data_IF_616298037728
#
_entry.id   IF_616298037728
#
_cell.length_a   1.000
_cell.length_b   1.000
_cell.length_c   1.000
_cell.angle_alpha   90.00
_cell.angle_beta   90.00
_cell.angle_gamma   90.00
#
_symmetry.space_group_name_H-M   'P 1'
#
loop_
_entity.id
_entity.type
_entity.pdbx_description
1 polymer ?
#
# COMPACT_ATOMS: atom_id res chain seq x y z
N UNK A 1 3.13 -6.28 23.19
CA UNK A 1 1.87 -7.45 23.74
C UNK A 1 0.80 -7.04 22.59
N UNK A 2 -0.11 -7.90 22.24
CA UNK A 2 -0.57 -8.04 20.93
C UNK A 2 -2.47 -7.57 22.01
N UNK A 3 -3.19 -6.88 21.41
CA UNK A 3 -4.36 -6.31 22.13
C UNK A 3 -5.08 -7.54 22.07
N UNK A 4 -5.36 -8.21 23.17
CA UNK A 4 -6.73 -9.53 23.34
C UNK A 4 -7.87 -9.06 22.38
N UNK A 5 -8.42 -7.84 22.50
CA UNK A 5 -9.71 -7.60 21.52
C UNK A 5 -9.02 -7.73 20.13
N UNK A 6 -7.84 -7.34 19.33
CA UNK A 6 -7.86 -7.97 17.72
C UNK A 6 -7.25 -9.08 17.89
N UNK A 7 -7.06 -9.75 18.66
CA UNK A 7 -6.54 -11.39 18.12
C UNK A 7 -8.27 -11.84 17.87
N UNK A 8 -9.17 -11.60 18.97
CA UNK A 8 -10.37 -11.66 19.17
C UNK A 8 -10.91 -11.09 17.99
N UNK A 9 -10.84 -9.74 17.42
CA UNK A 9 -11.77 -10.37 16.07
C UNK A 9 -11.16 -10.46 15.06
N UNK A 10 -9.47 -11.15 14.26
CA UNK A 10 -9.61 -11.89 13.99
C UNK A 10 -9.71 -12.98 13.69
N UNK A 11 -9.51 -13.72 14.97
CA UNK A 11 -10.68 -14.94 15.49
C UNK A 11 -11.67 -15.61 14.72
N UNK A 12 -12.25 -14.43 15.08
CA UNK A 12 -14.08 -14.38 14.46
C UNK A 12 -14.42 -13.83 13.16
N UNK A 13 -13.36 -13.08 12.78
CA UNK A 13 -13.38 -13.14 11.14
C UNK A 13 -13.02 -14.28 10.11
N UNK A 14 -12.22 -15.29 11.20
CA UNK A 14 -12.08 -16.25 10.42
C UNK A 14 -12.86 -17.54 10.38
N UNK A 15 -14.11 -17.19 11.41
CA UNK A 15 -15.43 -17.91 11.30
C UNK A 15 -16.43 -17.58 10.30
N UNK A 16 -17.16 -18.59 9.97
CA UNK A 16 -18.49 -18.58 9.11
C UNK A 16 -19.24 -17.34 9.63
N UNK A 17 -19.51 -16.82 11.10
CA UNK A 17 -20.18 -16.26 11.47
C UNK A 17 -19.46 -15.05 11.65
N UNK A 18 -18.00 -15.07 11.76
CA UNK A 18 -17.68 -13.03 11.11
C UNK A 18 -17.84 -12.91 9.82
N UNK A 19 -17.43 -13.85 9.21
CA UNK A 19 -17.45 -13.46 7.67
C UNK A 19 -18.97 -13.05 7.24
N UNK A 20 -20.05 -13.95 7.81
CA UNK A 20 -21.70 -13.37 7.63
C UNK A 20 -22.17 -11.93 8.49
N UNK A 21 -20.99 -11.76 9.45
CA UNK A 21 -21.28 -10.45 10.04
C UNK A 21 -20.40 -9.27 9.09
N UNK A 22 -19.20 -9.47 8.82
CA UNK A 22 -18.47 -8.79 7.72
C UNK A 22 -19.72 -7.95 6.37
N UNK A 23 -20.11 -9.33 6.03
CA UNK A 23 -20.67 -8.95 4.70
C UNK A 23 -22.41 -8.35 5.20
N UNK A 24 -22.43 -8.73 6.27
CA UNK A 24 -24.08 -7.80 6.76
C UNK A 24 -23.51 -5.75 6.81
N UNK A 25 -22.71 -6.22 7.59
CA UNK A 25 -21.92 -4.97 7.72
C UNK A 25 -21.57 -3.95 6.78
N UNK A 26 -20.87 -4.50 5.53
CA UNK A 26 -20.95 -3.95 4.34
C UNK A 26 -21.97 -3.44 3.34
N UNK A 27 -22.99 -4.48 3.75
CA UNK A 27 -24.15 -4.36 3.18
C UNK A 27 -24.81 -2.90 3.45
N UNK A 28 -24.77 -3.24 5.14
CA UNK A 28 -26.21 -2.09 6.21
C UNK A 28 -25.57 -1.25 6.83
N UNK A 29 -23.97 -1.20 6.99
CA UNK A 29 -23.61 0.36 7.63
C UNK A 29 -23.39 1.14 7.07
N UNK A 30 -23.67 2.49 7.35
CA UNK A 30 -23.49 3.80 6.69
C UNK A 30 -22.02 3.93 6.46
N UNK A 31 -21.95 4.87 5.05
CA UNK A 31 -21.13 5.13 4.34
C UNK A 31 -20.72 6.70 4.74
N UNK A 32 -19.57 6.96 6.08
CA UNK A 32 -19.79 8.19 6.37
C UNK A 32 -18.19 8.52 6.57
N UNK A 33 -17.08 9.81 6.71
CA UNK A 33 -15.95 10.33 7.34
C UNK A 33 -16.11 10.15 8.06
N UNK A 34 -14.97 9.37 9.05
CA UNK A 34 -14.17 9.40 10.59
C UNK A 34 -12.84 9.70 10.63
N UNK A 35 -12.37 10.96 11.68
CA UNK A 35 -11.35 11.06 11.24
C UNK A 35 -10.75 11.06 13.02
N UNK A 36 -9.35 10.65 12.74
CA UNK A 36 -8.91 9.97 13.60
C UNK A 36 -7.22 10.65 13.93
N UNK A 37 -6.56 10.40 14.73
CA UNK A 37 -5.11 11.31 14.85
C UNK A 37 -4.44 9.37 14.96
N UNK A 38 -2.91 9.73 13.97
CA UNK A 38 -2.52 8.60 13.73
C UNK A 38 -1.23 9.44 13.07
N UNK A 39 0.28 8.73 13.72
CA UNK A 39 1.69 9.49 13.97
C UNK A 39 1.28 11.25 13.69
N UNK A 40 0.50 11.52 14.70
CA UNK A 40 0.16 12.67 15.45
C UNK A 40 -0.79 13.63 13.73
N UNK A 41 -0.48 12.84 12.86
CA UNK A 41 -1.55 13.64 11.46
C UNK A 41 -3.05 13.32 12.07
N UNK A 42 -3.59 14.00 11.32
CA UNK A 42 -5.00 14.15 11.21
C UNK A 42 -5.58 13.16 10.18
N UNK A 43 -5.72 11.82 10.15
CA UNK A 43 -7.24 10.96 8.91
C UNK A 43 -7.68 11.41 9.11
N UNK A 44 -8.24 10.80 7.82
CA UNK A 44 -10.26 10.18 7.44
C UNK A 44 -9.95 8.67 6.83
N UNK A 45 -10.88 8.16 7.72
CA UNK A 45 -11.40 7.16 7.30
C UNK A 45 -12.62 6.95 6.53
N UNK A 46 -13.27 5.55 5.71
CA UNK A 46 -14.93 5.45 5.90
C UNK A 46 -15.31 4.74 6.66
N UNK A 47 -16.48 4.90 7.13
CA UNK A 47 -16.88 3.59 8.64
C UNK A 47 -17.25 2.82 8.30
N UNK A 48 -17.24 2.56 6.89
CA UNK A 48 -17.82 1.25 7.16
C UNK A 48 -16.65 0.05 6.17
N UNK A 49 -16.22 1.22 4.87
CA UNK A 49 -14.70 0.25 4.39
C UNK A 49 -13.59 0.30 4.93
N UNK A 50 -13.57 1.19 6.06
CA UNK A 50 -12.19 1.34 6.69
C UNK A 50 -11.84 0.47 8.00
N UNK A 51 -13.39 -0.02 8.10
CA UNK A 51 -13.19 -0.42 9.64
C UNK A 51 -12.29 -0.88 10.69
N UNK A 52 -11.19 -1.89 9.68
CA UNK A 52 -9.91 -2.38 10.13
C UNK A 52 -9.10 -1.23 10.97
N UNK A 53 -9.11 -0.03 9.93
CA UNK A 53 -8.26 0.94 10.50
C UNK A 53 -8.67 1.60 11.48
N UNK A 54 -9.91 2.00 11.50
CA UNK A 54 -10.31 3.06 12.31
C UNK A 54 -10.66 2.67 14.08
N UNK A 55 -10.89 1.37 13.85
CA UNK A 55 -11.06 0.78 14.78
C UNK A 55 -9.61 0.00 15.78
N UNK A 56 -8.98 -0.12 15.16
CA UNK A 56 -7.29 -0.72 15.76
C UNK A 56 -6.99 0.65 16.68
N UNK A 57 -6.41 0.53 17.70
CA UNK A 57 -5.55 1.18 18.57
C UNK A 57 -4.21 1.92 18.12
N UNK A 58 -4.38 3.26 18.30
CA UNK A 58 -3.34 4.14 17.79
C UNK A 58 -2.24 3.58 17.55
N UNK A 59 -1.55 3.14 18.96
CA UNK A 59 -0.54 2.49 19.15
C UNK A 59 0.36 1.66 18.46
N UNK A 60 -0.95 0.77 17.91
CA UNK A 60 -0.89 -0.29 16.77
C UNK A 60 -0.35 -0.08 15.40
N UNK A 61 -1.30 1.32 15.08
CA UNK A 61 -0.84 1.51 13.78
C UNK A 61 0.58 2.22 13.44
N UNK A 62 0.72 2.96 15.15
CA UNK A 62 2.24 3.18 15.59
C UNK A 62 3.47 2.82 15.35
N UNK A 63 3.47 1.37 15.98
CA UNK A 63 4.26 0.35 16.07
C UNK A 63 5.17 0.11 14.82
N UNK A 64 6.12 0.85 14.73
CA UNK A 64 6.91 1.43 13.75
C UNK A 64 7.69 0.05 13.72
N UNK A 65 7.51 -0.58 11.97
CA UNK A 65 8.43 -2.17 11.95
C UNK A 65 9.41 -1.17 11.53
N UNK A 66 10.84 -2.06 10.93
CA UNK A 66 11.78 -1.49 9.95
C UNK A 66 11.91 -0.74 9.20
N UNK A 67 10.79 -0.72 8.05
CA UNK A 67 9.83 -0.72 7.09
C UNK A 67 9.90 1.04 7.21
N UNK A 68 9.56 1.47 8.11
CA UNK A 68 9.36 2.67 8.39
C UNK A 68 10.69 3.41 8.93
N UNK A 69 12.00 3.21 9.79
CA UNK A 69 13.08 3.52 9.77
C UNK A 69 13.43 3.67 8.50
N UNK A 70 13.37 3.26 7.21
CA UNK A 70 13.86 3.97 6.14
C UNK A 70 13.24 5.24 5.34
N UNK A 71 12.30 5.68 5.86
CA UNK A 71 12.16 6.58 5.43
C UNK A 71 12.44 7.61 6.49
N UNK A 72 13.06 7.34 7.44
CA UNK A 72 13.83 8.33 7.94
C UNK A 72 15.85 8.44 7.52
N UNK A 73 16.09 7.55 7.07
CA UNK A 73 17.51 7.39 6.48
C UNK A 73 17.72 8.16 4.98
N UNK A 74 16.65 8.60 4.49
CA UNK A 74 17.16 9.51 3.12
C UNK A 74 15.96 10.71 3.03
N UNK A 75 16.72 11.05 1.98
CA UNK A 75 15.34 12.83 1.51
C UNK A 75 15.13 12.62 0.23
N UNK A 76 13.83 12.31 -0.47
CA UNK A 76 13.53 11.85 -2.20
C UNK A 76 12.25 12.18 -2.47
N UNK A 77 11.99 11.51 -3.49
CA UNK A 77 10.61 10.91 -3.84
C UNK A 77 10.32 9.18 -3.32
N UNK A 78 9.60 9.33 -2.83
CA UNK A 78 8.10 8.09 -2.12
C UNK A 78 7.55 7.59 -3.58
N UNK A 79 7.66 6.30 -3.81
CA UNK A 79 6.35 6.28 -4.30
C UNK A 79 5.60 4.81 -3.47
N UNK A 80 4.54 5.24 -3.22
CA UNK A 80 3.41 4.30 -2.35
C UNK A 80 2.16 3.53 -3.33
N UNK A 81 2.60 2.41 -3.48
CA UNK A 81 1.90 1.66 -4.62
C UNK A 81 0.91 0.82 -3.75
N UNK A 82 -0.28 1.09 -3.64
CA UNK A 82 -1.39 0.49 -2.98
C UNK A 82 -1.80 1.11 -1.90
N UNK A 83 -2.01 2.21 -1.68
CA UNK A 83 -1.68 3.46 -1.11
C UNK A 83 -2.66 3.49 -0.30
N UNK A 84 -3.80 3.10 -0.45
CA UNK A 84 -5.01 3.00 -0.03
C UNK A 84 -5.13 4.18 1.16
N UNK A 85 -6.02 4.43 2.14
CA UNK A 85 -6.58 5.93 2.75
C UNK A 85 -5.17 6.51 2.59
N UNK A 86 -3.69 5.74 3.11
CA UNK A 86 -2.33 6.92 2.93
C UNK A 86 -1.99 6.74 3.79
N UNK A 87 -1.86 5.79 5.03
CA UNK A 87 -1.18 5.37 6.21
C UNK A 87 0.38 6.24 5.81
N UNK A 88 0.95 5.29 4.84
CA UNK A 88 2.41 5.18 4.28
C UNK A 88 2.28 6.21 3.97
N UNK A 89 1.74 7.10 2.79
CA UNK A 89 1.67 8.43 2.24
C UNK A 89 2.01 9.26 2.58
N UNK A 90 1.34 9.56 3.68
CA UNK A 90 1.07 10.76 4.78
C UNK A 90 2.29 10.48 5.98
N UNK A 91 2.47 9.39 6.33
CA UNK A 91 4.26 9.89 6.69
C UNK A 91 4.91 9.65 6.28
N UNK A 92 5.79 9.21 5.10
CA UNK A 92 6.32 9.77 4.33
C UNK A 92 6.31 11.19 4.10
N UNK A 93 5.04 11.85 3.51
CA UNK A 93 5.04 13.11 3.40
C UNK A 93 5.38 14.17 4.48
N UNK A 94 4.91 13.69 5.74
CA UNK A 94 5.27 14.70 7.17
C UNK A 94 6.80 14.11 7.19
N UNK A 95 7.34 13.42 7.01
CA UNK A 95 8.83 13.67 7.28
C UNK A 95 9.61 14.15 5.80
N UNK A 96 8.88 14.91 5.26
CA UNK A 96 9.08 15.86 3.60
C UNK A 96 9.82 15.19 2.75
N UNK A 97 9.29 14.00 2.30
CA UNK A 97 9.22 13.41 1.16
C UNK A 97 8.24 13.88 -0.05
N UNK A 98 9.16 14.04 -0.58
CA UNK A 98 7.75 14.37 -1.93
C UNK A 98 7.42 12.55 -2.20
N UNK A 99 5.79 12.24 -2.60
CA UNK A 99 5.05 11.44 -2.34
C UNK A 99 4.47 11.48 -3.34
N UNK A 100 3.84 10.03 -4.67
CA UNK A 100 3.35 9.73 -5.80
C UNK A 100 2.78 8.31 -5.37
N UNK A 101 1.43 8.45 -4.94
CA UNK A 101 0.51 7.55 -4.37
C UNK A 101 -0.41 6.75 -5.17
N UNK A 102 -0.23 5.55 -5.53
CA UNK A 102 -1.05 5.13 -6.68
C UNK A 102 -2.17 4.42 -5.75
N UNK A 103 -3.16 4.00 -6.28
CA UNK A 103 -4.26 3.08 -5.94
C UNK A 103 -5.53 3.01 -7.41
N UNK A 104 -6.00 1.57 -7.26
CA UNK A 104 -6.95 1.79 -8.06
C UNK A 104 -8.47 2.17 -7.15
N UNK A 105 -8.39 2.23 -6.01
CA UNK A 105 -9.61 3.10 -5.25
C UNK A 105 -9.45 4.40 -5.71
N UNK A 106 -10.23 5.16 -6.05
CA UNK A 106 -10.23 6.76 -6.12
C UNK A 106 -11.14 7.34 -5.08
N UNK A 107 -12.15 6.48 -4.39
CA UNK A 107 -12.51 6.81 -3.54
C UNK A 107 -11.30 6.42 -2.10
N UNK A 108 -10.69 5.40 -1.69
CA UNK A 108 -9.38 5.64 -1.05
C UNK A 108 -8.70 7.11 -1.30
N UNK A 109 -8.16 7.30 -2.77
CA UNK A 109 -7.30 8.55 -2.67
C UNK A 109 -8.27 9.36 -2.46
N UNK A 110 -9.48 9.81 -2.52
CA UNK A 110 -10.12 11.43 -1.77
C UNK A 110 -10.02 11.45 -0.55
N UNK A 111 -9.61 10.38 0.20
CA UNK A 111 -9.93 10.00 1.85
C UNK A 111 -8.18 10.59 2.62
N UNK A 112 -6.79 10.04 1.20
CA UNK A 112 -6.03 10.87 1.39
C UNK A 112 -6.02 11.60 1.05
N UNK A 113 -6.33 12.48 -0.16
CA UNK A 113 -6.18 13.91 -0.34
C UNK A 113 -7.05 15.04 0.74
N UNK A 114 -8.08 14.51 1.37
CA UNK A 114 -8.73 15.11 2.67
C UNK A 114 -7.67 15.11 3.55
N UNK A 115 -6.72 14.10 4.23
CA UNK A 115 -5.93 13.90 4.90
C UNK A 115 -5.02 14.43 5.09
N UNK A 116 -4.00 14.46 3.42
CA UNK A 116 -3.06 15.25 2.92
C UNK A 116 -3.49 16.90 3.20
N UNK A 117 -4.49 17.43 2.84
CA UNK A 117 -4.57 18.85 2.78
C UNK A 117 -5.31 19.06 4.28
N UNK A 118 -5.35 18.07 5.56
CA UNK A 118 -5.86 18.64 6.83
C UNK A 118 -4.50 18.72 7.43
N UNK A 119 -3.65 17.94 7.01
CA UNK A 119 -2.16 18.64 7.64
C UNK A 119 -1.01 19.09 6.70
N UNK A 120 -1.83 19.78 5.62
CA UNK A 120 -0.87 20.76 4.89
C UNK A 120 0.23 20.12 4.36
N UNK A 121 -0.16 18.58 3.94
CA UNK A 121 0.92 18.04 3.13
C UNK A 121 0.95 17.49 1.80
N UNK A 122 1.42 18.05 1.00
CA UNK A 122 1.43 17.37 -0.69
C UNK A 122 1.83 16.27 -1.37
N UNK A 123 0.72 15.40 -1.41
CA UNK A 123 1.20 14.24 -2.05
C UNK A 123 0.26 14.26 -3.37
N UNK A 124 0.97 13.49 -4.14
CA UNK A 124 0.01 13.25 -5.85
C UNK A 124 -0.29 11.85 -5.67
N UNK A 125 -1.53 12.53 -5.70
CA UNK A 125 -2.61 10.82 -6.22
C UNK A 125 -2.65 10.30 -7.52
N UNK A 126 -2.84 9.03 -7.66
CA UNK A 126 -2.76 7.83 -9.26
C UNK A 126 -3.77 6.99 -9.31
N UNK A 127 -4.81 7.41 -9.43
CA UNK A 127 -6.14 6.83 -9.71
C UNK A 127 -6.03 5.62 -10.74
N UNK A 128 -5.39 4.49 -10.67
CA UNK A 128 -4.46 3.60 -12.19
C UNK A 128 -3.87 2.35 -10.85
N UNK A 129 -4.47 1.06 -11.73
CA UNK A 129 -3.68 0.11 -11.63
C UNK A 129 -2.29 0.01 -11.74
N UNK A 130 -1.18 0.34 -11.27
CA UNK A 130 0.42 -0.22 -11.30
C UNK A 130 0.73 -1.59 -11.69
N UNK A 131 0.78 -1.60 -12.86
CA UNK A 131 0.95 -2.80 -13.35
C UNK A 131 2.63 -3.06 -14.15
N UNK A 132 3.29 -4.29 -15.25
CA UNK A 132 4.11 -4.21 -15.97
C UNK A 132 3.20 -4.53 -17.39
N UNK A 133 1.89 -4.12 -17.41
CA UNK A 133 1.28 -4.63 -18.94
C UNK A 133 0.11 -3.48 -18.26
N UNK A 134 -0.60 -2.62 -19.55
CA UNK A 134 -1.47 -2.08 -20.06
C UNK A 134 -2.75 -2.84 -20.15
N UNK A 135 -3.91 -3.04 -18.91
CA UNK A 135 -4.80 -3.24 -19.10
C UNK A 135 -6.37 -2.43 -18.70
N UNK A 136 -6.80 -2.97 -18.81
CA UNK A 136 -8.50 -1.67 -18.47
C UNK A 136 -9.06 -3.23 -17.38
N UNK A 137 -9.79 -2.31 -16.00
CA UNK A 137 -10.31 -2.74 -14.94
C UNK A 137 -11.58 -2.20 -14.39
N UNK A 138 -12.67 -2.74 -13.65
CA UNK A 138 -13.57 -2.63 -12.77
C UNK A 138 -13.32 -1.51 -11.94
N UNK A 139 -13.27 -0.56 -11.68
CA UNK A 139 -13.13 0.66 -10.51
C UNK A 139 -13.57 0.49 -9.36
N UNK A 140 -13.18 0.03 -8.37
CA UNK A 140 -13.78 -0.61 -7.39
C UNK A 140 -14.78 0.14 -6.33
N UNK A 141 -16.13 0.06 -5.77
CA UNK A 141 -16.87 1.29 -5.56
C UNK A 141 -16.79 1.45 -4.22
N UNK A 142 -15.73 1.09 -3.19
CA UNK A 142 -15.27 1.06 -1.91
C UNK A 142 -13.53 1.33 -1.98
N UNK A 143 -13.73 1.49 -0.60
CA UNK A 143 -12.53 2.37 -0.23
C UNK A 143 -11.62 1.14 0.93
N UNK A 144 -12.07 0.12 0.69
CA UNK A 144 -11.92 -1.33 0.81
C UNK A 144 -10.37 -1.34 0.98
N UNK A 145 -10.05 -2.11 1.73
CA UNK A 145 -8.34 -2.55 1.85
C UNK A 145 -7.96 -3.56 1.12
N UNK A 146 -9.25 -4.87 0.61
CA UNK A 146 -8.88 -5.90 0.22
C UNK A 146 -9.59 -6.06 -1.00
N UNK A 147 -9.62 -4.79 -2.15
CA UNK A 147 -10.08 -4.57 -3.53
C UNK A 147 -8.80 -5.55 -4.69
N UNK A 148 -9.00 -6.59 -4.76
CA UNK A 148 -8.51 -7.24 -6.08
C UNK A 148 -9.27 -6.88 -6.73
N UNK A 149 -7.80 -6.26 -8.18
CA UNK A 149 -8.42 -6.18 -9.48
C UNK A 149 -9.00 -7.15 -10.24
N UNK A 150 -10.00 -6.79 -10.77
CA UNK A 150 -10.75 -7.73 -11.41
C UNK A 150 -10.48 -6.95 -13.11
N UNK A 151 -10.19 -7.17 -14.10
CA UNK A 151 -9.52 -7.19 -15.42
C UNK A 151 -11.07 -7.30 -16.04
N UNK A 152 -11.33 -6.09 -16.59
CA UNK A 152 -12.36 -6.09 -17.66
C UNK A 152 -12.34 -5.16 -18.97
N UNK A 153 -12.51 -5.35 -19.99
CA UNK A 153 -12.35 -4.44 -21.49
C UNK A 153 -13.19 -3.38 -21.19
N UNK A 154 -14.09 -3.62 -21.17
CA UNK A 154 -15.32 -2.76 -20.59
C UNK A 154 -14.89 -1.67 -19.27
N UNK A 155 -14.19 -2.07 -18.52
CA UNK A 155 -13.90 -1.48 -17.20
C UNK A 155 -13.30 0.01 -17.58
N UNK A 156 -14.02 0.98 -16.52
CA UNK A 156 -13.43 2.53 -16.27
C UNK A 156 -11.47 2.70 -16.55
N UNK A 157 -11.52 2.02 -15.24
CA UNK A 157 -10.62 2.03 -14.45
C UNK A 157 -9.17 1.51 -15.74
N UNK A 158 -8.21 2.31 -15.97
CA UNK A 158 -6.91 1.91 -16.68
C UNK A 158 -5.89 1.55 -15.58
N UNK A 159 -5.34 0.69 -16.09
CA UNK A 159 -3.42 0.79 -15.31
C UNK A 159 -2.11 1.99 -15.59
N UNK A 160 -1.43 1.63 -15.04
CA UNK A 160 -0.17 2.27 -15.32
C UNK A 160 1.28 1.66 -15.35
N UNK A 161 1.19 1.45 -16.51
CA UNK A 161 2.84 0.69 -16.73
C UNK A 161 3.93 0.83 -15.47
N UNK A 162 5.31 0.28 -14.89
CA UNK A 162 6.07 1.36 -14.38
C UNK A 162 6.74 2.03 -15.28
N UNK A 163 6.75 1.72 -16.69
CA UNK A 163 7.84 2.52 -17.62
C UNK A 163 6.92 3.80 -17.90
N UNK A 164 5.54 3.46 -17.71
CA UNK A 164 4.62 5.20 -18.20
C UNK A 164 4.94 5.58 -16.98
N UNK A 165 4.89 5.24 -15.77
CA UNK A 165 4.95 5.67 -14.05
C UNK A 165 6.37 6.61 -14.41
N UNK A 166 7.73 6.26 -14.66
CA UNK A 166 8.97 6.19 -14.92
C UNK A 166 9.10 7.77 -15.72
N UNK A 167 8.39 7.72 -16.75
CA UNK A 167 8.77 8.85 -17.82
C UNK A 167 7.22 9.93 -17.30
N UNK A 168 6.53 9.74 -16.43
CA UNK A 168 5.52 10.99 -16.25
C UNK A 168 5.36 11.18 -14.69
N UNK A 169 6.21 10.67 -13.68
CA UNK A 169 6.85 11.23 -12.63
C UNK A 169 7.86 11.18 -12.18
N UNK A 170 8.26 11.56 -10.93
CA UNK A 170 10.00 11.85 -10.65
C UNK A 170 10.09 10.47 -9.91
N UNK A 171 11.06 9.70 -10.30
CA UNK A 171 11.75 8.78 -10.15
C UNK A 171 11.74 8.58 -8.70
N UNK A 172 11.66 7.12 -7.99
CA UNK A 172 11.42 6.95 -6.95
C UNK A 172 13.00 6.86 -6.06
N UNK A 173 13.03 7.35 -5.06
CA UNK A 173 14.12 6.69 -4.22
C UNK A 173 14.01 5.79 -3.14
N UNK A 174 12.68 5.56 -3.14
CA UNK A 174 12.36 4.40 -2.43
C UNK A 174 10.99 4.14 -3.19
N UNK A 175 10.55 2.42 -3.33
CA UNK A 175 9.47 2.42 -3.56
C UNK A 175 8.67 1.55 -2.57
N UNK A 176 7.30 1.65 -2.29
CA UNK A 176 6.85 0.29 -1.52
C UNK A 176 5.58 -0.08 -2.17
N UNK A 177 5.58 -1.35 -2.20
CA UNK A 177 4.05 -2.12 -2.80
C UNK A 177 3.73 -2.92 -2.04
N UNK A 178 2.25 -2.47 -2.55
CA UNK A 178 1.34 -3.68 -1.50
C UNK A 178 -0.34 -3.87 -2.12
N UNK A 179 -0.43 -4.77 -3.00
CA UNK A 179 -1.39 -4.67 -4.09
C UNK A 179 -2.01 -6.37 -4.16
N UNK A 180 -2.38 -6.28 -2.83
CA UNK A 180 -2.78 -7.55 -2.53
C UNK A 180 -2.93 -8.77 -3.34
N UNK A 181 -1.65 -9.32 -3.84
CA UNK A 181 -1.47 -10.72 -4.46
C UNK A 181 -0.87 -9.77 -6.07
N UNK A 182 -0.97 -8.63 -6.77
CA UNK A 182 -0.25 -8.40 -7.72
C UNK A 182 1.41 -8.37 -7.63
N UNK A 183 2.09 -8.47 -6.71
CA UNK A 183 3.37 -8.06 -6.82
C UNK A 183 3.98 -9.16 -7.58
N UNK A 184 3.30 -10.46 -7.63
CA UNK A 184 4.05 -11.42 -8.18
C UNK A 184 4.01 -11.12 -9.56
N UNK A 185 3.32 -9.97 -10.36
CA UNK A 185 4.10 -9.96 -11.47
C UNK A 185 5.22 -9.00 -12.30
N UNK A 186 5.45 -8.29 -10.70
CA UNK A 186 6.66 -7.32 -10.55
C UNK A 186 8.06 -8.05 -10.24
N UNK A 187 7.67 -9.13 -9.29
CA UNK A 187 8.82 -10.50 -9.19
C UNK A 187 9.01 -11.22 -10.08
N UNK A 188 8.44 -11.53 -11.11
CA UNK A 188 8.80 -12.42 -12.43
C UNK A 188 9.15 -11.22 -13.31
N UNK A 189 8.83 -10.30 -13.37
CA UNK A 189 9.57 -8.98 -14.40
C UNK A 189 10.91 -8.66 -14.57
N UNK A 190 11.81 -9.18 -15.47
CA UNK A 190 13.14 -9.01 -15.69
C UNK A 190 13.15 -7.56 -15.80
N UNK A 191 12.35 -7.44 -16.42
CA UNK A 191 12.65 -5.61 -16.75
C UNK A 191 12.45 -5.04 -15.33
N UNK A 192 11.67 -5.18 -14.63
CA UNK A 192 11.19 -4.53 -13.37
C UNK A 192 12.47 -4.90 -12.52
N UNK A 193 13.22 -5.91 -12.55
CA UNK A 193 13.99 -6.49 -11.54
C UNK A 193 15.10 -5.30 -12.09
N UNK A 194 15.69 -5.47 -13.65
CA UNK A 194 16.56 -4.77 -13.78
C UNK A 194 16.53 -3.07 -13.55
N UNK A 195 15.86 -2.89 -13.92
CA UNK A 195 14.96 -1.00 -13.54
C UNK A 195 15.58 -0.99 -12.15
N UNK A 196 14.64 -2.15 -11.13
CA UNK A 196 15.23 -1.73 -9.56
C UNK A 196 16.69 -1.92 -9.02
N UNK A 197 17.23 -2.68 -9.43
CA UNK A 197 18.46 -2.88 -9.55
C UNK A 197 19.88 -2.44 -10.03
N UNK A 198 19.35 -1.61 -11.09
CA UNK A 198 20.70 -0.67 -12.13
C UNK A 198 20.77 0.94 -11.16
N UNK A 199 19.00 1.14 -10.59
CA UNK A 199 19.22 2.49 -10.06
C UNK A 199 19.29 2.18 -8.65
N UNK A 200 19.68 1.00 -7.85
CA UNK A 200 19.56 0.78 -6.63
C UNK A 200 18.41 1.33 -5.47
N UNK A 201 17.02 1.16 -6.37
CA UNK A 201 15.96 1.40 -5.44
C UNK A 201 15.66 0.44 -4.31
N UNK A 202 15.87 0.89 -3.18
CA UNK A 202 14.85 0.78 -2.05
C UNK A 202 13.41 -0.17 -2.32
N UNK A 203 13.34 -1.08 -2.03
CA UNK A 203 12.25 -1.72 -2.66
C UNK A 203 11.19 -2.41 -1.12
N UNK A 204 10.40 -1.92 -0.74
CA UNK A 204 9.21 -2.56 0.27
C UNK A 204 8.30 -3.14 -0.54
N UNK A 205 8.28 -4.62 0.15
CA UNK A 205 6.61 -5.23 -0.48
C UNK A 205 6.44 -5.74 0.83
N UNK A 206 4.90 -6.08 -0.10
CA UNK A 206 3.96 -7.04 1.05
C UNK A 206 3.70 -8.24 0.66
N UNK A 207 4.02 -8.93 1.18
CA UNK A 207 3.66 -10.86 0.67
C UNK A 207 2.08 -11.21 0.74
N UNK A 208 1.68 -11.91 -0.19
CA UNK A 208 -0.31 -12.09 0.19
C UNK A 208 0.25 -13.85 -0.13
N UNK A 209 1.67 -14.25 -0.78
CA UNK A 209 1.54 -15.57 -0.88
C UNK A 209 2.52 -16.02 -0.37
N UNK A 210 3.10 -17.79 0.00
CA UNK A 210 4.16 -17.76 0.52
C UNK A 210 4.97 -18.60 -0.65
N UNK A 211 4.42 -18.33 -1.71
CA UNK A 211 5.49 -18.51 -3.26
C UNK A 211 6.33 -17.75 -3.07
N UNK A 212 6.05 -16.50 -2.59
CA UNK A 212 6.42 -15.41 -2.81
C UNK A 212 7.82 -15.15 -2.19
N UNK A 213 8.04 -15.67 -1.06
CA UNK A 213 9.47 -16.02 -0.44
C UNK A 213 10.35 -16.36 -1.09
N UNK A 214 9.91 -17.66 -2.15
CA UNK A 214 10.90 -18.62 -2.86
C UNK A 214 10.89 -18.13 -4.12
N UNK A 215 10.48 -17.08 -4.50
CA UNK A 215 10.87 -16.31 -6.11
C UNK A 215 11.51 -14.95 -5.58
N UNK A 216 11.50 -14.40 -4.18
CA UNK A 216 12.66 -13.18 -4.20
C UNK A 216 13.49 -13.72 -5.11
N UNK A 217 14.01 -12.61 -5.64
CA UNK A 217 15.29 -12.76 -6.41
C UNK A 217 16.72 -13.07 -5.70
N UNK A 218 17.09 -14.37 -5.97
CA UNK A 218 17.91 -15.48 -5.26
C UNK A 218 19.36 -14.68 -5.24
N UNK A 219 19.63 -13.56 -6.21
CA UNK A 219 20.99 -13.26 -6.05
C UNK A 219 20.82 -11.87 -5.29
N UNK A 220 19.62 -11.37 -4.65
CA UNK A 220 19.32 -10.24 -4.50
C UNK A 220 19.18 -10.62 -2.75
N UNK A 221 20.00 -9.68 -1.57
CA UNK A 221 19.40 -10.28 -0.14
C UNK A 221 17.88 -8.92 0.70
N UNK A 222 17.17 -9.47 0.80
CA UNK A 222 16.23 -9.55 0.95
C UNK A 222 16.08 -8.91 2.44
N UNK A 223 15.78 -8.25 3.03
CA UNK A 223 15.62 -8.23 4.83
C UNK A 223 14.51 -8.17 5.39
N UNK A 224 13.87 -9.38 5.94
CA UNK A 224 12.36 -9.65 6.66
C UNK A 224 12.32 -8.60 7.39
N UNK A 225 11.18 -7.93 7.44
CA UNK A 225 10.89 -6.63 8.32
C UNK A 225 9.90 -7.48 9.20
N UNK A 226 9.22 -7.81 9.01
CA UNK A 226 7.77 -8.61 9.72
C UNK A 226 7.18 -9.83 9.24
N UNK A 227 6.31 -10.75 9.05
CA UNK A 227 5.55 -11.65 8.59
C UNK A 227 5.46 -11.85 7.28
N UNK A 228 5.09 -10.51 6.88
CA UNK A 228 4.59 -10.22 5.31
C UNK A 228 5.03 -9.29 4.70
N UNK A 229 6.04 -8.34 5.03
CA UNK A 229 6.92 -7.21 4.67
C UNK A 229 8.39 -7.93 4.73
N UNK A 230 8.59 -7.72 3.19
CA UNK A 230 10.45 -7.77 2.89
C UNK A 230 10.75 -6.15 2.01
N UNK A 231 11.61 -6.07 2.66
CA UNK A 231 12.78 -5.04 1.68
C UNK A 231 14.00 -5.13 1.17
N UNK A 232 14.38 -4.48 -0.02
CA UNK A 232 15.32 -5.18 -1.00
C UNK A 232 16.50 -3.89 0.04
N UNK A 233 17.78 -4.82 0.36
CA UNK A 233 18.77 -4.37 0.78
C UNK A 233 19.71 -3.48 -0.29
N UNK A 234 19.94 -2.07 -0.23
CA UNK A 234 20.57 -1.79 -1.56
C UNK A 234 21.83 -1.77 -1.40
N UNK A 235 22.51 -1.47 -0.10
CA UNK A 235 23.43 -1.42 0.15
C UNK A 235 24.56 -2.73 0.36
N UNK A 236 23.71 -3.95 0.33
CA UNK A 236 24.44 -4.98 0.14
C UNK A 236 24.19 -5.68 -1.50
N UNK A 237 24.25 -4.72 -2.74
CA UNK A 237 24.32 -5.21 -4.04
C UNK A 237 25.50 -5.04 -4.29
N UNK A 238 26.18 -5.92 -5.21
CA UNK A 238 27.18 -5.80 -5.72
C UNK A 238 27.57 -4.20 -6.47
N UNK A 239 28.87 -3.63 -5.59
CA UNK A 239 28.96 -2.60 -6.95
C UNK A 239 28.89 -2.84 -8.22
N UNK A 240 28.93 -1.89 -9.11
CA UNK A 240 28.57 -1.63 -10.56
C UNK A 240 30.25 -1.80 -10.94
#
# INVERSE_FOLDING_TARGET
MSNPLSSLAEAVRATSVGARVARAWHRFAPSFKVRRKVYGLTMYFDFRDNATWWTRDAKTLEQADESWELLTRFKGTVWDVGSNVGIFALRAASLGHSVIAFDISRRALELLDLSAKANGLNVTTVSRAFSTRSFRYDEPSTSDTENAIRESPAGKGQSITFLEAVKQYPQPDLLKMDIEGAEMEFIRSAQFKDWILQRRIPWIVESHSPEFEMMLWKDCKFLRFDDNHFGLNVDRLPAK
#
